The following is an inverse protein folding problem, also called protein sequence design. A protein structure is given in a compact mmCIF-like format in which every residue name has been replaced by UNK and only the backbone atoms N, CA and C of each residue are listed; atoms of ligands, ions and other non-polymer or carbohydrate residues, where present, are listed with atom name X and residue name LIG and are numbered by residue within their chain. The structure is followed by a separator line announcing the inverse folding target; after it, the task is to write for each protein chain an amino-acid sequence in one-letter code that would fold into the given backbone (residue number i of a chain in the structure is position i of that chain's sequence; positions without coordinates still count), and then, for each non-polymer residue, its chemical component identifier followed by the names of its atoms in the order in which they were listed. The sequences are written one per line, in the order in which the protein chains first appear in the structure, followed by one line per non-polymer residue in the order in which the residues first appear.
data_IF_897959465508
#
_entry.id   IF_897959465508
#
_cell.length_a   1.000
_cell.length_b   1.000
_cell.length_c   1.000
_cell.angle_alpha   90.00
_cell.angle_beta   90.00
_cell.angle_gamma   90.00
#
_symmetry.space_group_name_H-M   'P 1'
#
loop_
_entity.id
_entity.type
_entity.pdbx_description
1 polymer ?
#
# COMPACT_ATOMS: atom_id res chain seq x y z
N UNK A 1 7.37 17.32 -21.32
CA UNK A 1 6.63 16.13 -21.52
C UNK A 1 6.36 15.33 -20.24
N UNK A 2 5.06 14.90 -20.00
CA UNK A 2 4.64 14.09 -18.43
C UNK A 2 4.95 12.53 -18.61
N UNK A 3 6.02 12.05 -18.33
CA UNK A 3 5.97 10.49 -18.23
C UNK A 3 5.14 10.00 -17.43
N UNK A 4 3.90 9.56 -17.81
CA UNK A 4 2.91 8.23 -17.22
C UNK A 4 3.37 7.25 -16.85
N UNK A 5 4.66 6.91 -15.96
CA UNK A 5 5.16 5.98 -15.50
C UNK A 5 3.53 5.12 -14.57
N UNK A 6 3.60 4.00 -14.82
CA UNK A 6 2.85 2.96 -14.00
C UNK A 6 3.48 2.63 -13.08
N UNK A 7 3.74 2.45 -11.91
CA UNK A 7 4.12 1.64 -10.81
C UNK A 7 3.39 0.61 -9.90
N UNK A 8 3.76 0.11 -9.43
CA UNK A 8 3.39 -1.49 -8.81
C UNK A 8 2.98 -0.64 -7.53
N UNK A 9 2.28 -1.08 -6.89
CA UNK A 9 1.77 -1.37 -5.39
C UNK A 9 2.76 -1.51 -4.53
N UNK A 10 3.48 -1.84 -4.20
CA UNK A 10 4.93 -2.36 -3.38
C UNK A 10 5.72 -1.42 -4.08
N UNK A 11 6.20 -0.39 -5.09
CA UNK A 11 6.65 0.47 -5.31
C UNK A 11 6.01 2.42 -5.01
N UNK A 12 4.79 2.29 -5.00
CA UNK A 12 3.78 2.63 -4.58
C UNK A 12 3.85 3.47 -2.95
N UNK A 13 4.03 2.26 -2.16
CA UNK A 13 3.90 1.63 -1.20
C UNK A 13 4.96 2.49 -0.09
N UNK A 14 6.37 1.73 -1.25
CA UNK A 14 7.41 2.43 -0.60
C UNK A 14 7.52 4.11 -0.58
N UNK A 15 7.25 4.31 -1.71
CA UNK A 15 7.03 6.38 -2.06
C UNK A 15 6.68 6.53 -0.90
N UNK A 16 5.19 6.08 -0.75
CA UNK A 16 4.53 7.02 0.61
C UNK A 16 5.04 6.79 2.23
N UNK A 17 5.55 5.53 1.79
CA UNK A 17 6.23 4.66 3.60
C UNK A 17 5.07 4.21 4.17
N UNK A 18 3.94 3.76 3.25
CA UNK A 18 2.67 3.23 4.11
C UNK A 18 2.96 1.21 3.66
N UNK A 19 2.39 0.45 4.45
CA UNK A 19 2.13 -0.75 4.29
C UNK A 19 1.61 -0.79 2.36
N UNK A 20 1.52 -2.04 1.50
CA UNK A 20 0.78 -2.54 0.06
C UNK A 20 -0.59 -2.87 0.40
N UNK A 21 -0.76 -3.38 1.78
CA UNK A 21 -2.23 -3.48 2.77
C UNK A 21 -2.71 -1.95 2.76
N UNK A 22 -2.19 -0.92 3.20
CA UNK A 22 -2.81 0.10 3.22
C UNK A 22 -3.54 0.55 1.41
N UNK A 23 -2.60 0.43 1.07
CA UNK A 23 -2.98 1.12 -0.49
C UNK A 23 -4.03 0.01 -0.89
N UNK A 24 -4.40 -1.34 -0.73
CA UNK A 24 -5.44 -2.21 -0.99
C UNK A 24 -6.75 -1.84 -0.35
N UNK A 25 -6.81 -1.72 0.46
CA UNK A 25 -7.35 -0.97 1.88
C UNK A 25 -8.31 0.60 0.68
N UNK A 26 -7.12 1.43 0.53
CA UNK A 26 -7.82 2.71 -0.21
C UNK A 26 -8.15 2.54 -1.24
N UNK A 27 -7.90 1.70 -2.11
CA UNK A 27 -8.36 0.81 -3.64
C UNK A 27 -9.77 0.59 -3.35
N UNK A 28 -10.29 -0.28 -2.05
CA UNK A 28 -11.59 -1.28 -1.71
C UNK A 28 -12.46 0.02 -1.21
N UNK A 29 -11.85 1.28 -0.83
CA UNK A 29 -12.75 2.11 0.04
C UNK A 29 -12.63 3.42 -1.13
N UNK A 30 -12.29 3.27 -2.55
CA UNK A 30 -12.24 4.38 -3.25
C UNK A 30 -11.69 5.28 -3.34
N UNK A 31 -10.78 5.45 -2.10
CA UNK A 31 -9.85 6.61 -2.04
C UNK A 31 -8.62 6.71 -3.14
N UNK A 32 -8.43 5.81 -3.58
CA UNK A 32 -6.79 5.73 -4.46
C UNK A 32 -7.92 4.41 -5.81
N UNK A 33 -7.75 5.37 -6.55
CA UNK A 33 -8.50 4.99 -7.80
C UNK A 33 -7.06 3.65 -8.38
N UNK A 34 -7.15 2.65 -8.52
CA UNK A 34 -5.79 1.50 -8.49
C UNK A 34 -6.57 1.08 -10.32
N UNK A 35 -5.53 1.30 -11.09
CA UNK A 35 -5.34 1.04 -12.81
C UNK A 35 -5.03 -0.61 -12.77
N UNK A 36 -6.06 -1.11 -13.51
CA UNK A 36 -5.30 -2.57 -13.77
C UNK A 36 -4.89 -3.21 -14.44
N UNK A 37 -3.60 -3.65 -14.44
CA UNK A 37 -2.89 -4.15 -15.88
C UNK A 37 -3.24 -5.34 -16.85
N UNK A 38 -3.35 -5.16 -17.89
CA UNK A 38 -4.40 -5.95 -18.63
C UNK A 38 -3.76 -7.33 -18.89
N UNK A 39 -2.73 -7.35 -18.53
CA UNK A 39 -2.35 -9.38 -18.75
C UNK A 39 -2.66 -9.39 -17.83
N UNK A 40 -1.78 -9.14 -16.37
CA UNK A 40 -2.21 -10.36 -14.78
C UNK A 40 -3.14 -9.47 -13.79
N UNK A 41 -3.77 -8.59 -14.30
CA UNK A 41 -5.25 -7.65 -13.33
C UNK A 41 -4.19 -7.38 -12.12
N UNK A 42 -3.01 -6.94 -12.30
CA UNK A 42 -2.27 -6.42 -10.92
C UNK A 42 -2.73 -5.25 -11.03
N UNK A 43 -2.58 -4.52 -9.34
CA UNK A 43 -3.07 -3.05 -9.31
C UNK A 43 -1.83 -2.72 -9.92
N UNK A 44 -2.01 -1.29 -10.69
CA UNK A 44 -0.76 -0.45 -10.84
C UNK A 44 -1.47 0.80 -10.78
N UNK A 45 -0.58 1.85 -10.25
CA UNK A 45 -0.77 3.38 -9.94
C UNK A 45 -0.02 4.21 -10.93
N UNK A 46 -0.54 5.14 -11.22
CA UNK A 46 0.36 6.54 -11.82
C UNK A 46 1.02 6.98 -11.11
N UNK A 47 2.23 7.08 -11.62
CA UNK A 47 3.33 7.83 -10.70
C UNK A 47 2.62 9.69 -10.41
N UNK A 48 2.12 9.92 -11.03
CA UNK A 48 1.63 11.63 -10.52
C UNK A 48 0.19 10.99 -9.72
N UNK A 49 -0.60 10.46 -9.36
CA UNK A 49 -1.51 10.16 -8.92
C UNK A 49 -0.54 10.18 -7.07
N UNK A 50 0.49 9.27 -6.52
CA UNK A 50 0.69 8.59 -6.26
C UNK A 50 1.58 10.42 -5.83
N UNK A 51 2.23 10.85 -6.40
CA UNK A 51 2.88 11.74 -5.47
C UNK A 51 1.95 13.04 -5.25
N UNK A 52 0.68 13.34 -6.39
CA UNK A 52 -0.14 14.17 -6.12
C UNK A 52 -0.20 14.05 -4.19
N UNK A 53 -0.78 12.83 -4.32
CA UNK A 53 -1.14 12.04 -2.86
C UNK A 53 -0.78 12.29 -1.91
N UNK A 54 0.95 11.96 -1.97
CA UNK A 54 1.79 12.53 -1.16
C UNK A 54 2.25 14.16 -0.67
N UNK A 55 1.77 14.73 -1.78
CA UNK A 55 1.50 16.36 -1.35
C UNK A 55 0.12 16.96 -0.80
N UNK A 56 -0.99 16.02 -1.26
CA UNK A 56 -2.03 16.20 -0.27
C UNK A 56 -2.12 15.37 1.32
N UNK A 57 -1.35 14.26 1.32
CA UNK A 57 -1.08 14.33 3.09
C UNK A 57 0.03 15.25 3.50
N UNK A 58 0.89 15.63 3.03
CA UNK A 58 1.69 16.97 3.46
C UNK A 58 1.00 18.21 3.79
N UNK A 59 0.22 18.70 3.01
CA UNK A 59 -0.72 19.90 3.15
C UNK A 59 -1.78 19.81 4.20
N UNK A 60 -2.69 18.25 4.21
CA UNK A 60 -4.09 18.46 5.03
C UNK A 60 -3.59 17.63 6.55
N UNK A 61 -1.99 17.43 6.93
CA UNK A 61 -1.86 17.34 8.08
C UNK A 61 -0.70 17.25 9.21
N UNK A 62 -1.12 18.29 10.24
CA UNK A 62 -0.65 17.71 11.48
C UNK A 62 0.52 16.17 11.11
N UNK A 63 1.74 16.09 11.36
CA UNK A 63 2.48 14.78 10.66
C UNK A 63 1.31 14.11 11.76
N UNK A 64 1.61 12.67 10.64
CA UNK A 64 0.64 11.48 11.35
C UNK A 64 1.94 10.70 11.82
N UNK A 65 2.02 11.09 13.63
CA UNK A 65 3.05 10.29 14.09
C UNK A 65 3.15 8.85 13.20
N UNK A 66 4.16 8.45 13.37
CA UNK A 66 4.31 7.05 12.68
C UNK A 66 4.37 5.91 13.30
N UNK A 67 2.87 5.46 13.59
CA UNK A 67 2.49 4.49 14.62
C UNK A 67 3.42 3.15 14.05
N UNK A 68 4.85 2.94 14.43
CA UNK A 68 5.41 1.49 14.41
C UNK A 68 4.59 0.89 14.54
N UNK A 69 4.87 -0.36 13.86
CA UNK A 69 3.81 -2.13 14.03
C UNK A 69 4.59 -2.30 15.23
N UNK A 70 3.69 -2.24 16.47
CA UNK A 70 3.58 -2.59 17.49
C UNK A 70 2.99 -3.99 17.10
N UNK A 71 3.78 -5.24 16.13
CA UNK A 71 3.44 -6.21 16.14
C UNK A 71 3.35 -7.04 17.35
N UNK A 72 2.62 -7.52 18.30
CA UNK A 72 2.08 -7.93 19.09
C UNK A 72 2.50 -9.53 18.28
N UNK A 73 3.84 -10.16 18.48
CA UNK A 73 4.10 -11.43 18.05
C UNK A 73 2.88 -12.34 19.04
N UNK A 74 1.77 -12.91 18.69
CA UNK A 74 1.26 -13.88 19.05
C UNK A 74 2.00 -15.29 18.98
N UNK A 75 2.28 -15.68 20.41
CA UNK A 75 3.17 -17.38 21.00
C UNK A 75 1.83 -18.27 20.09
N UNK A 76 2.20 -18.30 18.55
CA UNK A 76 1.53 -19.79 18.11
C UNK A 76 2.55 -20.92 18.59
N UNK A 77 1.83 -21.88 19.20
CA UNK A 77 2.86 -23.24 19.37
C UNK A 77 2.41 -23.87 18.44
N UNK A 78 2.96 -24.51 17.14
CA UNK A 78 3.11 -25.18 16.05
C UNK A 78 2.71 -26.68 17.08
N UNK A 79 1.17 -26.74 17.02
CA UNK A 79 1.04 -28.23 17.36
C UNK A 79 1.06 -29.45 16.17
N UNK A 80 2.32 -30.28 16.05
CA UNK A 80 2.50 -30.77 14.99
C UNK A 80 1.52 -32.15 15.52
N UNK A 81 0.47 -32.79 15.54
CA UNK A 81 -0.31 -33.62 15.91
C UNK A 81 -0.91 -34.05 14.18
N UNK A 82 0.07 -35.16 13.89
CA UNK A 82 -0.56 -35.82 12.50
C UNK A 82 0.79 -36.88 12.29
N UNK A 83 1.05 -37.33 13.28
CA UNK A 83 2.15 -39.01 13.13
C UNK A 83 0.52 -39.87 13.52
N UNK A 84 0.24 -40.69 12.10
CA UNK A 84 -0.27 -41.67 12.08
C UNK A 84 -0.32 -42.47 11.19
#
# INVERSE_FOLDING_TARGET
MTQHQLISIKKAADLLGITPLTLRNWDKNGKLKALRHPINNYRVYKRQDIEKLLEEISNNTKPIKKASPKVKKLDVKHMNEYDN
#
